data_IF_191310518781
#
_entry.id   IF_191310518781
#
_cell.length_a   1.000
_cell.length_b   1.000
_cell.length_c   1.000
_cell.angle_alpha   90.00
_cell.angle_beta   90.00
_cell.angle_gamma   90.00
#
_symmetry.space_group_name_H-M   'P 1'
#
loop_
_entity.id
_entity.type
_entity.pdbx_description
1 polymer ?
#
# COMPACT_ATOMS: atom_id res chain seq x y z
N UNK A 1 16.26 21.60 -7.02
CA UNK A 1 15.61 20.89 -7.04
C UNK A 1 15.52 19.72 -5.85
N UNK A 2 14.54 20.04 -5.48
CA UNK A 2 14.50 19.31 -3.60
C UNK A 2 14.40 17.43 -3.70
N UNK A 3 14.91 16.82 -4.09
CA UNK A 3 15.63 15.70 -3.89
C UNK A 3 14.74 15.01 -2.59
N UNK A 4 14.00 13.83 -2.83
CA UNK A 4 14.04 13.33 -1.58
C UNK A 4 14.76 12.48 -1.30
N UNK A 5 14.55 11.61 0.00
CA UNK A 5 15.47 10.28 0.56
C UNK A 5 15.52 9.22 -0.29
N UNK A 6 14.41 8.65 -0.85
CA UNK A 6 14.37 7.20 -1.40
C UNK A 6 15.21 7.58 -3.00
N UNK A 7 14.96 8.92 -3.58
CA UNK A 7 15.60 9.57 -4.69
C UNK A 7 17.12 9.66 -4.53
N UNK A 8 17.23 10.16 -3.56
CA UNK A 8 19.00 10.21 -3.05
C UNK A 8 19.63 8.85 -2.71
N UNK A 9 19.31 7.92 -2.05
CA UNK A 9 18.96 6.80 -1.89
C UNK A 9 19.34 5.81 -3.22
N UNK A 10 18.23 5.95 -4.31
CA UNK A 10 18.21 5.25 -5.38
C UNK A 10 19.07 5.80 -6.56
N UNK A 11 19.92 7.17 -6.10
CA UNK A 11 21.03 7.50 -7.08
C UNK A 11 21.99 7.15 -6.20
N UNK A 12 21.97 6.63 -5.04
CA UNK A 12 23.60 5.99 -4.51
C UNK A 12 23.50 4.59 -5.12
N UNK A 13 22.59 3.93 -5.09
CA UNK A 13 22.45 2.80 -5.65
C UNK A 13 22.95 2.72 -7.40
N UNK A 14 22.24 3.54 -7.87
CA UNK A 14 22.78 4.16 -9.85
C UNK A 14 24.45 3.86 -9.51
N UNK A 15 24.87 4.45 -8.36
CA UNK A 15 26.50 5.01 -8.61
C UNK A 15 26.75 3.87 -8.37
N UNK A 16 26.31 3.00 -7.04
CA UNK A 16 26.87 1.29 -6.94
C UNK A 16 26.97 0.38 -7.89
N UNK A 17 25.82 0.45 -8.76
CA UNK A 17 25.67 -0.38 -10.15
C UNK A 17 26.71 0.34 -10.92
N UNK A 18 26.33 0.91 -11.44
CA UNK A 18 27.73 2.00 -12.56
C UNK A 18 29.24 1.90 -12.14
N UNK A 19 29.74 2.02 -11.03
CA UNK A 19 31.02 1.28 -10.27
C UNK A 19 31.35 -0.20 -10.63
N UNK A 20 30.36 -0.42 -9.71
CA UNK A 20 30.20 -2.67 -9.91
C UNK A 20 30.50 -2.69 -11.67
N UNK A 21 29.66 -2.20 -12.74
CA UNK A 21 29.41 -2.05 -14.22
C UNK A 21 30.91 -1.78 -14.64
N UNK A 22 31.28 -0.60 -14.34
CA UNK A 22 32.57 -0.14 -14.64
C UNK A 22 33.96 -0.94 -14.22
N UNK A 23 33.90 -1.60 -13.28
CA UNK A 23 34.65 -2.60 -12.84
C UNK A 23 34.65 -4.09 -13.94
N UNK A 24 33.66 -4.29 -14.34
CA UNK A 24 33.65 -5.43 -15.22
C UNK A 24 34.18 -5.22 -16.32
N UNK A 25 33.71 -3.95 -16.81
CA UNK A 25 33.78 -3.86 -18.46
C UNK A 25 35.61 -3.79 -18.44
N UNK A 26 36.41 -2.90 -17.44
CA UNK A 26 37.85 -3.22 -17.16
C UNK A 26 38.20 -4.60 -17.27
N UNK A 27 37.06 -5.62 -16.65
CA UNK A 27 37.79 -7.32 -16.77
C UNK A 27 38.01 -7.50 -17.68
N UNK A 28 36.99 -7.15 -18.51
CA UNK A 28 36.85 -7.53 -20.41
C UNK A 28 37.43 -6.27 -21.11
N UNK A 29 38.50 -5.84 -20.60
CA UNK A 29 38.99 -5.18 -21.77
C UNK A 29 38.29 -4.54 -22.67
N UNK A 30 36.69 -4.20 -22.29
CA UNK A 30 35.88 -3.28 -23.44
C UNK A 30 36.14 -2.03 -23.17
N UNK A 31 36.44 -1.38 -21.95
CA UNK A 31 36.42 0.02 -21.67
C UNK A 31 37.66 0.35 -20.61
N UNK A 32 38.57 0.79 -21.63
CA UNK A 32 40.08 1.37 -20.69
C UNK A 32 40.11 3.16 -20.38
N UNK A 33 39.35 3.61 -18.93
CA UNK A 33 39.54 5.06 -18.89
C UNK A 33 40.70 4.95 -18.18
N UNK A 34 40.76 6.50 -18.83
CA UNK A 34 42.50 6.85 -17.95
C UNK A 34 42.36 6.94 -16.50
N UNK A 35 43.61 6.19 -16.00
CA UNK A 35 43.63 6.75 -14.34
C UNK A 35 43.23 7.77 -14.06
N UNK A 36 43.68 9.31 -14.61
CA UNK A 36 43.61 10.01 -14.05
C UNK A 36 42.22 10.39 -14.20
N UNK A 37 40.97 9.98 -14.73
CA UNK A 37 39.44 10.26 -15.02
C UNK A 37 38.96 9.83 -14.03
N UNK A 38 39.42 8.52 -13.74
CA UNK A 38 38.88 7.16 -13.10
C UNK A 38 38.85 7.94 -11.82
N UNK A 39 39.88 8.44 -11.41
CA UNK A 39 39.83 9.24 -9.89
C UNK A 39 39.81 10.72 -9.91
N UNK A 40 39.11 11.35 -10.70
CA UNK A 40 37.99 12.45 -10.77
C UNK A 40 36.83 11.97 -10.59
N UNK A 41 36.04 10.95 -11.40
CA UNK A 41 35.13 10.39 -11.30
C UNK A 41 34.53 9.83 -9.94
N UNK A 42 35.70 9.11 -9.21
CA UNK A 42 35.36 8.41 -8.23
C UNK A 42 35.23 9.51 -7.28
N UNK A 43 36.07 10.23 -7.16
CA UNK A 43 36.00 11.70 -6.44
C UNK A 43 34.84 12.30 -6.49
N UNK A 44 34.30 12.61 -7.54
CA UNK A 44 32.84 13.14 -8.11
C UNK A 44 31.88 12.44 -7.00
N UNK A 45 31.81 11.22 -7.45
CA UNK A 45 31.06 10.15 -6.60
C UNK A 45 30.85 9.89 -4.90
N UNK A 46 32.62 10.28 -4.78
CA UNK A 46 32.46 10.32 -2.88
C UNK A 46 31.87 11.36 -2.45
N UNK A 47 31.93 12.68 -2.73
CA UNK A 47 31.58 14.12 -2.62
C UNK A 47 29.77 13.87 -2.85
N UNK A 48 29.31 13.40 -3.77
CA UNK A 48 27.80 13.09 -4.03
C UNK A 48 27.41 12.18 -2.74
N UNK A 49 27.94 11.12 -2.35
CA UNK A 49 27.39 10.30 -1.74
C UNK A 49 27.56 11.16 -0.14
N UNK A 50 28.77 11.58 0.32
CA UNK A 50 28.21 12.51 1.35
C UNK A 50 27.73 13.58 1.56
N UNK A 51 27.36 14.47 0.70
CA UNK A 51 26.16 15.19 0.66
C UNK A 51 24.97 14.35 0.76
N UNK A 52 24.51 13.23 0.18
CA UNK A 52 23.71 12.47 0.40
C UNK A 52 23.57 12.03 1.57
N UNK A 53 24.85 11.94 2.11
CA UNK A 53 24.75 11.46 3.40
C UNK A 53 24.36 12.18 4.44
N UNK A 54 24.63 13.67 4.26
CA UNK A 54 24.87 14.84 5.46
C UNK A 54 23.14 15.28 5.49
N UNK A 55 22.52 15.10 4.18
CA UNK A 55 21.23 16.14 3.87
C UNK A 55 20.39 14.72 4.28
N UNK A 56 19.87 13.29 4.04
CA UNK A 56 19.40 12.40 3.64
C UNK A 56 19.34 11.44 4.66
N UNK A 57 20.87 11.02 5.31
CA UNK A 57 20.53 9.66 6.21
C UNK A 57 20.39 8.32 5.22
N UNK A 58 21.25 8.57 4.40
CA UNK A 58 21.35 7.49 3.11
C UNK A 58 22.34 6.10 3.73
N UNK A 59 22.03 4.89 3.44
CA UNK A 59 22.38 3.53 4.06
C UNK A 59 23.60 3.32 2.94
N UNK A 60 24.95 3.20 3.25
CA UNK A 60 26.07 2.94 2.30
C UNK A 60 26.34 1.68 1.80
N UNK A 61 25.31 0.37 2.22
CA UNK A 61 25.99 -0.64 1.99
C UNK A 61 24.49 -1.94 2.09
N UNK A 62 24.60 -2.76 0.66
CA UNK A 62 23.52 -3.72 0.94
C UNK A 62 23.60 -4.41 2.42
N UNK A 63 24.54 -4.58 3.25
CA UNK A 63 24.34 -5.16 4.41
C UNK A 63 23.79 -4.19 5.32
N UNK A 64 23.85 -3.07 5.62
CA UNK A 64 23.14 -1.73 6.14
C UNK A 64 21.65 -1.82 5.48
N UNK A 65 21.25 -1.95 4.32
CA UNK A 65 19.89 -2.40 3.51
C UNK A 65 19.16 -3.39 4.46
N UNK A 66 20.11 -4.48 4.34
CA UNK A 66 19.28 -5.76 5.27
C UNK A 66 18.71 -5.48 6.58
N UNK A 67 20.17 -4.49 7.50
CA UNK A 67 19.83 -4.30 8.75
C UNK A 67 18.48 -3.03 8.88
N UNK A 68 18.50 -2.16 7.83
CA UNK A 68 17.34 -2.17 7.72
C UNK A 68 16.30 -1.99 7.18
N UNK A 69 15.79 -2.82 6.96
CA UNK A 69 14.80 -3.75 6.52
C UNK A 69 14.63 -5.06 7.62
N UNK A 70 15.50 -5.60 8.59
CA UNK A 70 14.89 -5.96 10.07
C UNK A 70 14.44 -4.80 10.79
N UNK A 71 14.95 -3.64 10.85
CA UNK A 71 14.38 -2.08 12.04
C UNK A 71 13.07 -2.33 11.38
N UNK A 72 12.94 -1.66 9.92
CA UNK A 72 12.00 -1.83 9.57
C UNK A 72 10.73 -2.25 10.16
N UNK A 73 11.12 -4.26 9.71
CA UNK A 73 10.16 -4.93 10.57
C UNK A 73 10.23 -5.31 11.81
N UNK A 74 10.94 -4.80 12.82
CA UNK A 74 10.99 -4.74 14.20
C UNK A 74 9.93 -3.75 14.97
N UNK A 75 10.61 -2.73 13.50
CA UNK A 75 9.67 -1.24 14.06
C UNK A 75 7.88 -1.48 14.10
N UNK A 76 7.79 -2.44 12.91
CA UNK A 76 5.94 -2.85 12.84
C UNK A 76 5.63 -3.15 13.60
N UNK A 77 6.66 -4.70 13.75
CA UNK A 77 6.26 -5.71 14.91
C UNK A 77 5.58 -5.11 16.33
N UNK A 78 6.59 -4.03 16.48
CA UNK A 78 6.67 -3.24 17.92
C UNK A 78 5.71 -1.98 18.02
N UNK A 79 5.15 -1.39 16.94
CA UNK A 79 3.99 -0.52 16.90
C UNK A 79 2.90 -1.53 16.78
N UNK A 80 2.87 -2.63 16.03
CA UNK A 80 1.31 -3.61 16.88
C UNK A 80 1.48 -3.80 18.12
N UNK A 81 2.52 -4.32 18.56
CA UNK A 81 2.69 -4.90 19.55
C UNK A 81 2.32 -3.71 20.86
N UNK A 82 2.92 -2.84 20.63
CA UNK A 82 2.47 -1.59 21.50
C UNK A 82 1.05 -1.34 21.83
N UNK A 83 0.75 -0.86 20.37
CA UNK A 83 -0.81 -0.67 19.70
C UNK A 83 -1.78 -1.28 20.99
N UNK A 84 -1.65 -3.18 20.15
CA UNK A 84 -2.11 -4.09 21.13
C UNK A 84 -1.97 -4.45 22.53
N UNK A 85 -0.70 -4.30 23.18
CA UNK A 85 -0.53 -3.74 24.89
C UNK A 85 -1.87 -2.80 25.50
N UNK A 86 -1.46 -1.90 25.10
CA UNK A 86 -2.65 -0.81 25.08
C UNK A 86 -3.82 -1.28 25.13
N UNK A 87 -4.52 -2.10 24.07
CA UNK A 87 -5.93 -2.87 23.98
C UNK A 87 -6.04 -3.29 24.99
N UNK A 88 -5.17 -4.14 25.33
CA UNK A 88 -5.71 -5.09 26.47
C UNK A 88 -5.09 -5.04 27.78
N UNK A 89 -4.28 -4.04 28.31
CA UNK A 89 -3.87 -3.15 29.38
C UNK A 89 -5.72 -2.29 29.49
N UNK A 90 -6.18 -1.92 28.41
CA UNK A 90 -7.55 -1.36 29.11
C UNK A 90 -8.65 -2.29 29.52
N UNK A 91 -8.32 -3.36 28.14
CA UNK A 91 -9.15 -4.41 28.62
C UNK A 91 -9.48 -5.25 29.89
N UNK A 92 -8.29 -5.45 30.39
CA UNK A 92 -8.11 -6.27 31.48
C UNK A 92 -8.31 -5.18 33.17
N UNK A 93 -8.09 -4.02 32.87
CA UNK A 93 -8.20 -3.30 34.21
C UNK A 93 -9.51 -2.17 34.35
N UNK A 94 -10.53 -2.26 32.70
CA UNK A 94 -11.29 -1.08 32.89
C UNK A 94 -12.31 -1.19 33.84
N UNK A 95 -12.85 -2.15 34.03
CA UNK A 95 -13.38 -2.86 35.31
C UNK A 95 -13.33 -2.45 36.57
N UNK A 96 -12.30 -2.44 36.81
CA UNK A 96 -11.72 -1.60 38.33
C UNK A 96 -11.79 -0.06 38.54
N UNK A 97 -12.17 0.86 37.49
CA UNK A 97 -11.71 2.07 38.14
C UNK A 97 -13.19 2.82 37.73
N UNK A 98 -13.31 3.91 38.53
CA UNK A 98 -14.80 4.58 38.65
C UNK A 98 -14.67 5.20 37.55
N UNK A 99 -15.85 5.94 36.74
CA UNK A 99 -16.11 6.17 35.48
C UNK A 99 -15.42 7.74 35.66
N UNK A 100 -14.99 8.71 36.55
CA UNK A 100 -13.78 9.90 36.64
C UNK A 100 -12.60 9.62 35.94
N UNK A 101 -12.58 8.55 36.65
CA UNK A 101 -10.69 7.55 36.41
C UNK A 101 -10.53 7.31 34.99
N UNK A 102 -11.88 6.83 34.23
CA UNK A 102 -11.66 5.89 33.23
C UNK A 102 -11.35 7.41 32.64
N UNK A 103 -12.71 7.45 32.11
CA UNK A 103 -11.99 9.26 31.35
C UNK A 103 -11.05 10.03 31.39
N UNK A 104 -10.31 10.29 32.86
CA UNK A 104 -9.29 10.26 33.00
C UNK A 104 -8.05 10.01 32.06
N UNK A 105 -8.19 9.01 32.58
CA UNK A 105 -7.04 7.80 31.89
C UNK A 105 -7.44 7.62 30.43
N UNK A 106 -8.22 8.13 29.26
CA UNK A 106 -8.73 8.00 27.95
C UNK A 106 -7.92 9.27 27.47
N UNK A 107 -8.91 10.33 28.50
CA UNK A 107 -7.95 11.79 27.61
C UNK A 107 -7.00 12.17 27.99
N UNK A 108 -5.92 11.32 29.40
CA UNK A 108 -4.66 11.41 29.50
C UNK A 108 -3.86 10.67 28.45
N UNK A 109 -4.32 9.36 27.94
CA UNK A 109 -3.39 7.91 26.69
C UNK A 109 -3.19 8.77 25.67
N UNK A 110 -4.78 9.23 25.18
CA UNK A 110 -5.00 9.94 23.87
C UNK A 110 -3.89 11.41 23.75
N UNK A 111 -4.04 12.48 24.65
CA UNK A 111 -3.67 13.52 24.71
C UNK A 111 -1.58 13.30 24.72
N UNK A 112 -1.77 11.93 25.64
CA UNK A 112 -0.22 12.13 26.00
C UNK A 112 0.33 11.54 25.38
N UNK A 113 -0.06 10.34 24.71
CA UNK A 113 0.53 10.02 23.59
C UNK A 113 0.66 10.92 22.50
N UNK A 114 -0.13 11.63 21.74
CA UNK A 114 -0.32 12.71 20.63
C UNK A 114 0.75 13.79 20.81
N UNK A 115 0.89 14.16 22.29
CA UNK A 115 2.19 15.37 22.63
C UNK A 115 3.87 14.15 22.68
N UNK A 116 3.41 13.35 23.20
CA UNK A 116 4.72 12.39 23.11
C UNK A 116 5.19 12.36 21.49
N UNK A 117 4.33 12.03 20.79
CA UNK A 117 4.76 11.88 19.56
C UNK A 117 5.43 12.72 18.59
N UNK A 118 4.74 14.04 19.15
CA UNK A 118 5.24 15.52 18.83
C UNK A 118 6.76 15.71 19.16
N UNK A 119 6.78 15.41 20.72
CA UNK A 119 8.33 15.36 20.55
C UNK A 119 9.07 14.66 20.54
N UNK A 120 8.81 13.20 20.52
CA UNK A 120 10.30 12.13 19.84
C UNK A 120 10.35 12.73 18.26
N UNK A 121 9.24 13.73 17.20
CA UNK A 121 9.80 14.04 16.05
C UNK A 121 10.68 14.44 16.43
N UNK A 122 10.92 15.78 17.52
CA UNK A 122 11.78 16.35 17.55
C UNK A 122 13.07 16.42 18.11
N UNK A 123 13.24 15.33 18.07
CA UNK A 123 14.64 14.38 18.82
C UNK A 123 14.61 13.24 17.63
N UNK A 124 13.97 12.36 16.79
CA UNK A 124 14.48 11.37 16.01
C UNK A 124 14.45 11.99 14.72
N UNK A 125 15.89 11.80 14.47
CA UNK A 125 16.27 12.23 12.99
C UNK A 125 15.82 11.27 11.97
N UNK A 126 16.03 9.65 12.73
CA UNK A 126 15.76 8.59 11.60
C UNK A 126 13.93 8.00 11.45
N UNK A 127 13.02 8.92 12.55
CA UNK A 127 11.83 8.84 12.34
C UNK A 127 11.14 7.73 12.61
N UNK A 128 12.03 6.46 13.24
CA UNK A 128 11.29 5.28 13.26
C UNK A 128 10.24 5.11 14.84
N UNK A 129 11.16 6.11 15.77
CA UNK A 129 10.24 6.53 17.15
C UNK A 129 9.68 6.99 16.75
N UNK A 130 9.18 8.17 15.78
CA UNK A 130 8.30 8.39 15.70
C UNK A 130 7.12 8.12 14.72
N UNK A 131 7.25 7.38 14.21
CA UNK A 131 6.33 6.44 13.68
C UNK A 131 5.52 5.22 14.96
N UNK A 132 6.46 4.67 15.57
CA UNK A 132 5.41 3.83 16.89
C UNK A 132 4.77 4.68 17.83
N UNK A 133 5.49 5.79 17.75
CA UNK A 133 4.28 7.19 18.83
C UNK A 133 3.42 6.98 18.48
N UNK A 134 3.64 7.24 16.84
CA UNK A 134 2.08 8.12 16.25
C UNK A 134 0.86 7.02 16.22
N UNK A 135 1.67 5.68 16.00
CA UNK A 135 0.71 4.29 15.80
C UNK A 135 0.27 3.96 17.45
N UNK A 136 0.72 4.24 18.71
CA UNK A 136 0.56 4.49 19.77
C UNK A 136 -0.84 5.31 19.78
N UNK A 137 -0.39 6.74 19.29
CA UNK A 137 -1.26 7.97 19.54
C UNK A 137 -2.90 7.39 18.54
N UNK A 138 -2.55 6.89 17.73
CA UNK A 138 -4.00 5.98 17.21
C UNK A 138 -4.78 5.32 17.93
N UNK A 139 -3.83 3.85 18.18
CA UNK A 139 -4.74 2.77 19.01
C UNK A 139 -5.53 3.78 20.11
N UNK A 140 -4.89 5.10 20.88
CA UNK A 140 -5.59 5.38 21.77
C UNK A 140 -6.05 6.64 21.50
N UNK A 141 -6.08 6.93 20.54
CA UNK A 141 -7.45 7.74 19.96
C UNK A 141 -8.83 6.78 19.51
N UNK A 142 -8.46 5.93 18.41
CA UNK A 142 -9.46 4.96 18.98
C UNK A 142 -10.02 4.36 19.69
N UNK A 143 -9.06 3.76 20.64
CA UNK A 143 -9.83 3.34 22.25
C UNK A 143 -10.63 4.33 22.96
N UNK A 144 -10.40 5.67 23.04
CA UNK A 144 -10.83 6.79 23.53
C UNK A 144 -12.30 6.96 23.55
N UNK A 145 -12.49 6.81 21.85
CA UNK A 145 -13.56 7.01 20.90
C UNK A 145 -14.95 5.56 21.54
N UNK A 146 -13.98 4.38 21.50
CA UNK A 146 -14.97 3.29 21.56
C UNK A 146 -15.30 3.51 23.05
N UNK A 147 -14.44 3.32 23.78
CA UNK A 147 -14.64 3.30 25.36
C UNK A 147 -15.55 4.16 26.20
N UNK A 148 -15.72 5.44 25.42
CA UNK A 148 -16.23 6.61 25.65
C UNK A 148 -17.80 6.69 25.25
N UNK A 149 -18.06 6.17 24.06
CA UNK A 149 -19.23 6.02 23.64
C UNK A 149 -20.17 4.73 24.82
N UNK A 150 -19.28 3.23 25.11
CA UNK A 150 -19.70 2.51 26.01
C UNK A 150 -19.92 2.96 27.06
N UNK A 151 -19.12 3.98 27.94
CA UNK A 151 -19.44 4.17 29.17
C UNK A 151 -20.50 5.50 29.37
N UNK A 152 -20.53 5.99 28.08
CA UNK A 152 -21.81 6.92 27.74
C UNK A 152 -23.10 6.88 27.13
N UNK A 153 -23.41 5.34 27.10
CA UNK A 153 -24.00 4.70 26.11
C UNK A 153 -24.36 5.11 24.63
N UNK A 154 -23.55 6.09 24.30
CA UNK A 154 -23.39 6.65 22.75
C UNK A 154 -23.84 5.99 21.53
N UNK A 155 -24.66 5.83 20.81
CA UNK A 155 -24.91 5.31 19.28
C UNK A 155 -23.65 5.34 18.43
N UNK A 156 -23.54 3.81 18.18
CA UNK A 156 -22.36 4.07 17.22
C UNK A 156 -22.59 4.51 16.16
N UNK A 157 -22.10 5.26 15.46
CA UNK A 157 -22.02 6.06 14.32
C UNK A 157 -20.87 6.42 13.51
N UNK A 158 -21.23 6.07 11.91
CA UNK A 158 -19.76 6.24 10.73
C UNK A 158 -19.58 7.44 10.73
N UNK A 159 -19.65 8.79 11.50
CA UNK A 159 -18.80 9.80 11.74
C UNK A 159 -17.81 9.41 12.66
N UNK A 160 -17.22 8.42 13.63
CA UNK A 160 -16.25 8.48 14.29
C UNK A 160 -15.19 7.33 13.37
N UNK A 161 -15.59 6.76 12.23
CA UNK A 161 -14.75 6.74 11.03
C UNK A 161 -13.58 7.45 9.83
N UNK A 162 -14.89 8.70 10.41
CA UNK A 162 -14.22 9.88 9.64
C UNK A 162 -13.17 10.69 10.53
N UNK A 163 -13.41 10.76 11.81
CA UNK A 163 -12.74 10.97 12.61
C UNK A 163 -11.16 10.42 13.03
N UNK A 164 -11.30 8.83 13.02
CA UNK A 164 -10.05 8.28 12.91
C UNK A 164 -9.33 8.38 11.43
N UNK A 165 -10.02 8.00 10.09
CA UNK A 165 -9.29 8.75 9.17
C UNK A 165 -9.05 10.24 9.14
N UNK A 166 -9.32 10.97 9.52
CA UNK A 166 -8.54 12.53 9.74
C UNK A 166 -7.22 12.39 10.58
N UNK A 167 -7.20 11.51 11.74
CA UNK A 167 -6.29 11.62 12.63
C UNK A 167 -5.34 10.84 12.56
N UNK A 168 -5.21 9.17 11.67
CA UNK A 168 -4.71 8.86 10.82
C UNK A 168 -4.00 9.58 9.88
N UNK A 169 -4.79 10.18 8.75
CA UNK A 169 -3.83 11.13 7.62
C UNK A 169 -3.06 12.16 8.35
N UNK A 170 -3.71 12.97 9.48
CA UNK A 170 -2.68 14.13 9.78
C UNK A 170 -1.32 13.15 10.53
N UNK A 171 -1.55 11.87 11.26
CA UNK A 171 -0.24 11.77 11.57
C UNK A 171 0.40 11.16 10.34
N UNK A 172 0.25 10.46 9.44
CA UNK A 172 0.72 9.60 8.62
C UNK A 172 1.67 11.13 7.72
N UNK A 173 1.06 12.07 7.42
CA UNK A 173 1.36 13.04 6.76
C UNK A 173 2.59 14.17 7.80
N UNK A 174 2.15 13.79 9.18
CA UNK A 174 3.09 14.56 9.88
C UNK A 174 4.49 13.61 10.04
N UNK A 175 4.33 12.32 9.98
CA UNK A 175 4.89 11.44 10.93
C UNK A 175 5.85 10.56 9.64
N UNK A 176 5.43 10.70 8.34
CA UNK A 176 5.69 9.92 6.88
C UNK A 176 5.60 8.45 7.39
N UNK A 177 4.73 8.17 7.77
CA UNK A 177 4.19 6.96 8.52
C UNK A 177 3.23 6.45 7.89
N UNK A 178 3.49 5.39 6.78
CA UNK A 178 3.30 4.58 5.26
C UNK A 178 1.85 3.64 6.00
N UNK A 179 1.84 3.29 7.09
CA UNK A 179 1.04 2.36 8.13
C UNK A 179 0.14 3.07 8.29
N UNK A 180 0.49 4.02 9.09
CA UNK A 180 -0.99 5.04 9.27
C UNK A 180 -1.80 5.48 8.35
N UNK A 181 -1.20 6.03 6.77
CA UNK A 181 -1.99 6.26 6.02
C UNK A 181 -2.74 5.25 5.49
N UNK A 182 -2.35 3.73 5.30
CA UNK A 182 -3.37 2.73 5.09
C UNK A 182 -4.04 2.74 6.05
N UNK A 183 -4.06 2.71 7.31
CA UNK A 183 -4.90 2.75 8.35
C UNK A 183 -5.93 3.99 8.18
N UNK A 184 -6.03 4.95 8.20
CA UNK A 184 -6.57 6.38 7.45
C UNK A 184 -7.52 6.21 5.95
N UNK A 185 -6.47 5.42 5.21
CA UNK A 185 -7.33 4.87 3.66
C UNK A 185 -8.40 3.67 4.34
N UNK A 186 -8.19 3.49 5.04
CA UNK A 186 -9.34 2.10 5.68
C UNK A 186 -10.36 2.84 6.28
N UNK A 187 -10.24 3.26 7.29
CA UNK A 187 -11.44 4.34 7.57
C UNK A 187 -11.87 5.33 6.70
N UNK A 188 -11.14 5.68 5.94
CA UNK A 188 -11.98 6.48 4.86
C UNK A 188 -12.59 5.39 3.88
N UNK A 189 -12.22 4.24 3.51
CA UNK A 189 -12.68 3.79 2.82
C UNK A 189 -14.27 2.78 3.88
N UNK A 190 -13.96 2.76 5.24
CA UNK A 190 -15.20 2.28 5.29
C UNK A 190 -16.25 3.11 5.79
N UNK A 191 -15.61 4.36 5.85
CA UNK A 191 -17.12 5.89 5.98
C UNK A 191 -17.31 5.96 4.90
N UNK A 192 -16.63 5.98 3.28
CA UNK A 192 -17.27 6.47 2.54
C UNK A 192 -18.28 5.09 2.14
N UNK A 193 -17.66 3.84 2.21
CA UNK A 193 -18.78 2.89 1.66
C UNK A 193 -20.44 2.76 3.04
N UNK A 194 -20.03 3.25 4.21
CA UNK A 194 -21.25 3.51 5.25
C UNK A 194 -21.84 4.48 4.63
N UNK A 195 -21.58 5.53 4.23
CA UNK A 195 -22.30 7.06 3.90
C UNK A 195 -22.97 6.05 2.74
N UNK A 196 -22.33 5.95 1.32
CA UNK A 196 -22.80 4.93 0.30
C UNK A 196 -24.45 4.55 1.04
N UNK A 197 -24.34 3.46 2.23
CA UNK A 197 -25.03 2.38 2.04
C UNK A 197 -26.06 2.97 3.02
N UNK A 198 -26.08 4.25 3.63
CA UNK A 198 -27.22 4.94 4.22
C UNK A 198 -28.12 5.50 3.14
N UNK A 199 -27.26 6.14 2.12
CA UNK A 199 -28.11 6.47 1.14
C UNK A 199 -29.38 5.63 0.68
N UNK A 200 -28.43 4.23 0.31
CA UNK A 200 -29.57 3.31 -0.18
C UNK A 200 -30.44 2.39 0.88
N UNK A 201 -30.24 3.08 2.02
CA UNK A 201 -31.32 2.54 3.21
C UNK A 201 -30.67 1.41 4.19
N UNK A 202 -29.49 1.13 3.94
CA UNK A 202 -28.81 -0.05 4.28
C UNK A 202 -28.09 0.83 5.92
N UNK A 203 -28.57 -0.42 6.87
CA UNK A 203 -27.27 0.23 7.99
C UNK A 203 -25.93 0.62 8.10
N UNK A 204 -25.15 1.28 8.55
CA UNK A 204 -24.12 1.40 8.43
C UNK A 204 -22.70 0.85 8.72
N UNK A 205 -23.29 -0.73 9.53
CA UNK A 205 -22.27 -1.93 9.74
C UNK A 205 -22.63 -2.61 8.44
N UNK A 206 -23.60 -3.06 8.00
CA UNK A 206 -23.73 -3.58 6.68
C UNK A 206 -23.84 -3.18 5.73
N UNK A 207 -22.46 -2.32 5.65
CA UNK A 207 -21.60 -2.11 4.23
C UNK A 207 -21.03 -2.41 3.44
N UNK A 208 -21.30 -4.39 4.14
CA UNK A 208 -20.37 -5.61 2.87
C UNK A 208 -21.66 -5.89 2.15
N UNK A 209 -22.70 -5.52 2.78
CA UNK A 209 -23.50 -6.41 1.52
C UNK A 209 -23.82 -6.04 0.12
N UNK A 210 -23.79 -5.00 0.15
CA UNK A 210 -23.32 -4.43 -1.35
C UNK A 210 -22.25 -3.42 -1.81
N UNK A 211 -21.23 -4.96 -2.23
CA UNK A 211 -19.69 -4.26 -2.35
C UNK A 211 -19.87 -3.03 -3.15
N UNK A 212 -20.70 -2.47 -4.40
CA UNK A 212 -20.60 -1.29 -5.00
C UNK A 212 -20.57 -0.38 -4.47
N UNK A 213 -20.56 0.00 -3.26
CA UNK A 213 -20.49 1.26 -2.14
C UNK A 213 -19.13 1.65 -2.26
N UNK A 214 -18.10 0.42 -2.61
CA UNK A 214 -16.58 0.39 -2.11
C UNK A 214 -15.92 1.77 -3.16
N UNK A 215 -16.73 1.74 -4.70
CA UNK A 215 -16.43 2.56 -5.87
C UNK A 215 -16.27 4.11 -5.87
N UNK A 216 -17.10 4.26 -5.22
CA UNK A 216 -16.46 5.95 -5.43
C UNK A 216 -15.44 6.63 -4.76
N UNK A 217 -15.22 5.42 -3.77
CA UNK A 217 -14.12 5.99 -2.14
C UNK A 217 -12.74 5.33 -3.22
N UNK A 218 -12.95 4.18 -3.96
CA UNK A 218 -11.79 3.37 -4.98
C UNK A 218 -11.41 4.33 -5.91
N UNK A 219 -12.14 5.44 -6.52
CA UNK A 219 -11.70 6.23 -7.70
C UNK A 219 -11.06 7.25 -7.20
N UNK A 220 -11.55 7.46 -5.93
CA UNK A 220 -11.05 9.33 -5.47
C UNK A 220 -9.66 8.49 -4.39
N UNK A 221 -9.64 7.90 -4.21
CA UNK A 221 -8.28 7.11 -3.62
C UNK A 221 -7.05 6.87 -4.42
N UNK A 222 -7.77 6.67 -5.33
CA UNK A 222 -6.67 6.17 -6.66
C UNK A 222 -6.69 7.35 -7.34
N UNK A 223 -7.10 8.58 -7.54
CA UNK A 223 -7.26 10.17 -8.31
C UNK A 223 -6.24 10.69 -7.15
N UNK A 224 -6.02 10.60 -5.95
CA UNK A 224 -5.60 11.61 -4.97
C UNK A 224 -4.07 11.74 -5.23
N UNK A 225 -3.33 10.87 -5.41
CA UNK A 225 -1.96 11.02 -6.48
C UNK A 225 -1.67 11.66 -7.45
N UNK A 226 -2.34 11.74 -8.56
CA UNK A 226 -2.45 12.24 -10.00
C UNK A 226 -2.63 13.64 -9.60
N UNK A 227 -4.18 14.06 -8.37
CA UNK A 227 -4.13 15.45 -8.17
C UNK A 227 -2.93 16.43 -7.35
N UNK A 228 -2.28 15.46 -6.44
CA UNK A 228 -1.68 16.20 -5.63
C UNK A 228 0.00 15.30 -5.92
N UNK A 229 1.18 16.25 -6.24
CA UNK A 229 2.41 15.89 -6.17
C UNK A 229 2.63 15.63 -5.16
N UNK A 230 2.80 14.01 -4.69
CA UNK A 230 3.58 13.59 -3.16
C UNK A 230 4.78 13.39 -2.91
N UNK A 231 5.34 14.74 -4.14
CA UNK A 231 7.31 14.57 -4.20
C UNK A 231 8.23 14.08 -2.98
N UNK A 232 7.35 14.53 -1.93
CA UNK A 232 7.76 15.03 -0.43
C UNK A 232 8.12 13.61 0.57
N UNK A 233 7.28 12.68 0.42
CA UNK A 233 6.30 11.81 1.23
C UNK A 233 7.03 10.60 0.11
N UNK A 234 7.66 9.57 0.89
CA UNK A 234 8.78 8.41 0.35
C UNK A 234 7.34 7.19 0.25
N UNK A 235 6.69 6.63 -0.98
CA UNK A 235 6.10 5.38 -0.73
C UNK A 235 4.54 5.56 -0.58
N UNK A 236 4.18 7.35 -0.55
CA UNK A 236 2.82 7.23 -0.18
C UNK A 236 1.99 7.00 -1.30
N UNK A 237 2.56 7.60 -2.76
CA UNK A 237 1.28 7.34 -3.83
C UNK A 237 1.70 6.00 -4.16
N UNK A 238 2.42 4.79 -3.79
CA UNK A 238 1.97 3.25 -3.88
C UNK A 238 1.25 3.02 -3.36
N UNK A 239 0.99 3.66 -1.93
CA UNK A 239 0.02 3.10 -0.75
C UNK A 239 -1.52 3.39 -1.39
N UNK A 240 -1.57 4.98 -2.33
CA UNK A 240 -3.45 5.14 -2.46
C UNK A 240 -3.65 4.24 -3.70
N UNK A 241 -2.68 3.96 -4.40
CA UNK A 241 -2.66 3.32 -6.12
C UNK A 241 -3.51 2.29 -5.75
N UNK A 242 -2.48 1.29 -5.01
CA UNK A 242 -2.55 -0.22 -4.30
C UNK A 242 -4.42 -0.23 -3.69
N UNK A 243 -4.11 0.79 -2.49
CA UNK A 243 -5.39 0.42 -2.08
C UNK A 243 -6.68 1.17 -2.93
N UNK A 244 -6.99 2.17 -3.54
CA UNK A 244 -7.61 2.25 -4.33
C UNK A 244 -7.96 1.05 -5.51
N UNK A 245 -6.71 0.77 -6.41
CA UNK A 245 -7.03 -0.56 -6.55
C UNK A 245 -7.59 -1.79 -5.99
N UNK A 246 -7.23 -1.81 -4.84
CA UNK A 246 -8.32 -3.24 -4.17
C UNK A 246 -9.41 -2.75 -3.67
N UNK A 247 -9.86 -1.43 -3.87
CA UNK A 247 -10.65 -1.08 -2.98
C UNK A 247 -12.11 -1.30 -4.28
N UNK A 248 -11.56 -0.87 -5.90
CA UNK A 248 -12.02 -1.57 -6.86
C UNK A 248 -12.16 -2.77 -7.46
N UNK A 249 -11.50 -3.79 -7.31
CA UNK A 249 -11.71 -4.90 -7.78
C UNK A 249 -11.62 -6.11 -6.74
N UNK A 250 -12.07 -6.05 -5.67
CA UNK A 250 -11.86 -6.74 -4.43
C UNK A 250 -14.04 -7.00 -4.54
N UNK A 251 -14.09 -5.40 -4.81
CA UNK A 251 -16.06 -5.34 -4.56
C UNK A 251 -16.58 -6.43 -6.21
N UNK A 252 -15.57 -5.88 -7.29
CA UNK A 252 -15.57 -6.60 -8.61
C UNK A 252 -15.62 -7.89 -8.71
N UNK A 253 -14.54 -8.31 -7.97
CA UNK A 253 -14.16 -9.65 -8.00
C UNK A 253 -15.37 -10.52 -7.08
N UNK A 254 -16.14 -9.92 -5.92
CA UNK A 254 -17.52 -10.27 -5.11
C UNK A 254 -18.61 -10.38 -6.36
N UNK A 255 -18.79 -9.37 -6.78
CA UNK A 255 -19.75 -9.15 -7.63
C UNK A 255 -19.68 -10.37 -9.06
N UNK A 256 -18.75 -10.78 -9.39
CA UNK A 256 -18.64 -11.51 -11.06
C UNK A 256 -18.89 -13.07 -10.16
N UNK A 257 -18.68 -12.96 -8.80
CA UNK A 257 -19.17 -14.37 -8.59
C UNK A 257 -20.02 -14.67 -7.76
N UNK A 258 -20.87 -13.62 -7.07
CA UNK A 258 -21.79 -13.46 -6.49
C UNK A 258 -23.18 -12.70 -6.65
N UNK A 259 -23.17 -12.36 -7.85
CA UNK A 259 -24.26 -11.61 -8.54
C UNK A 259 -25.22 -11.34 -7.95
N UNK A 260 -26.02 -11.90 -7.08
CA UNK A 260 -27.37 -11.67 -5.90
C UNK A 260 -26.88 -9.87 -5.17
N UNK A 261 -25.47 -9.69 -4.78
CA UNK A 261 -25.06 -8.56 -3.76
C UNK A 261 -25.38 -7.41 -5.03
N UNK A 262 -25.21 -7.40 -5.98
CA UNK A 262 -25.55 -6.05 -6.74
C UNK A 262 -26.82 -5.18 -5.99
N UNK A 263 -27.46 -4.03 -6.81
CA UNK A 263 -28.25 -3.11 -6.85
C UNK A 263 -28.76 -3.41 -8.31
N UNK A 264 -27.94 -4.30 -9.18
CA UNK A 264 -28.63 -4.38 -10.57
C UNK A 264 -29.82 -5.17 -10.46
N UNK A 265 -31.27 -4.85 -10.85
CA UNK A 265 -32.33 -5.63 -10.93
C UNK A 265 -31.97 -6.55 -11.89
N UNK A 266 -30.97 -6.90 -12.73
CA UNK A 266 -31.10 -7.79 -13.90
C UNK A 266 -30.91 -9.38 -14.17
N UNK A 267 -30.74 -10.20 -14.53
CA UNK A 267 -30.28 -11.86 -13.90
C UNK A 267 -29.30 -11.95 -13.72
N UNK A 268 -29.17 -12.35 -12.46
CA UNK A 268 -27.97 -12.66 -11.83
C UNK A 268 -26.62 -13.21 -13.18
N UNK A 269 -27.03 -14.11 -13.89
CA UNK A 269 -25.54 -14.29 -14.61
C UNK A 269 -25.36 -13.13 -15.75
N UNK A 270 -26.32 -12.16 -15.52
CA UNK A 270 -25.91 -11.29 -16.76
C UNK A 270 -24.75 -10.42 -15.78
N UNK A 271 -25.37 -9.80 -14.56
CA UNK A 271 -24.44 -9.17 -13.72
C UNK A 271 -23.50 -9.94 -13.60
N UNK A 272 -23.26 -11.28 -13.05
CA UNK A 272 -22.10 -12.01 -13.11
C UNK A 272 -21.21 -11.56 -14.37
N UNK A 273 -21.73 -11.69 -15.53
CA UNK A 273 -20.60 -11.85 -16.94
C UNK A 273 -20.21 -10.28 -16.76
N UNK A 274 -21.28 -8.97 -16.77
CA UNK A 274 -20.67 -7.82 -16.97
C UNK A 274 -19.38 -7.51 -15.52
N UNK A 275 -19.69 -7.85 -14.29
CA UNK A 275 -18.51 -7.49 -13.79
C UNK A 275 -17.02 -8.37 -13.71
N UNK A 276 -17.45 -9.51 -13.97
CA UNK A 276 -16.29 -10.24 -14.58
C UNK A 276 -15.58 -9.65 -16.03
N UNK A 277 -16.41 -8.88 -17.07
CA UNK A 277 -15.86 -8.52 -18.07
C UNK A 277 -15.07 -7.23 -17.36
N UNK A 278 -15.68 -6.54 -16.63
CA UNK A 278 -15.14 -4.70 -16.05
C UNK A 278 -13.99 -5.34 -15.38
N UNK A 279 -13.69 -6.62 -14.70
CA UNK A 279 -12.84 -6.97 -14.09
C UNK A 279 -11.52 -7.30 -14.74
N UNK A 280 -11.88 -7.92 -16.09
CA UNK A 280 -10.68 -8.46 -17.08
C UNK A 280 -9.90 -7.12 -17.60
N UNK A 281 -11.20 -6.19 -18.16
CA UNK A 281 -11.08 -4.98 -18.76
C UNK A 281 -10.27 -3.82 -17.66
N UNK A 282 -10.64 -3.78 -16.70
CA UNK A 282 -10.32 -3.28 -15.79
C UNK A 282 -8.18 -3.44 -15.26
N UNK A 283 -8.49 -4.72 -14.84
CA UNK A 283 -6.86 -5.32 -14.59
C UNK A 283 -6.20 -4.98 -15.76
N UNK A 284 -6.58 -5.29 -17.39
CA UNK A 284 -5.84 -4.92 -18.45
C UNK A 284 -5.40 -3.33 -18.27
N UNK A 285 -6.45 -2.49 -18.24
CA UNK A 285 -6.00 -0.90 -17.89
C UNK A 285 -5.29 -0.58 -17.26
N UNK A 286 -5.57 -0.95 -16.03
CA UNK A 286 -4.42 -1.18 -14.47
C UNK A 286 -3.14 -1.12 -15.23
N UNK A 287 -2.63 -2.70 -15.70
CA UNK A 287 -1.45 -2.91 -16.71
C UNK A 287 -0.97 -1.91 -17.13
N UNK A 288 -1.92 -1.55 -18.33
CA UNK A 288 -1.57 -0.41 -19.28
C UNK A 288 -0.73 0.85 -18.84
N UNK A 289 -1.98 1.44 -18.27
CA UNK A 289 -1.85 3.06 -17.03
C UNK A 289 -0.58 2.36 -16.74
N UNK A 290 -0.58 1.38 -15.70
CA UNK A 290 0.89 1.00 -14.39
C UNK A 290 2.68 1.11 -15.63
N UNK A 291 2.60 0.18 -16.67
CA UNK A 291 3.43 0.28 -17.97
C UNK A 291 3.40 1.95 -18.45
N UNK A 292 2.55 2.52 -18.90
CA UNK A 292 2.72 3.84 -19.43
C UNK A 292 3.68 4.43 -18.59
N UNK A 293 3.41 4.73 -17.31
CA UNK A 293 3.80 5.62 -15.98
C UNK A 293 4.52 5.13 -15.50
N UNK A 294 5.45 3.59 -15.81
CA UNK A 294 6.44 3.31 -14.45
C UNK A 294 6.14 3.17 -13.68
N UNK A 295 5.04 2.42 -12.97
CA UNK A 295 4.45 2.35 -11.60
C UNK A 295 4.45 0.63 -11.90
N UNK A 296 5.42 0.09 -10.54
CA UNK A 296 4.99 -1.01 -10.99
C UNK A 296 4.11 -1.55 -9.81
N UNK A 297 4.03 -1.44 -8.88
CA UNK A 297 2.85 -1.00 -8.13
C UNK A 297 1.89 -1.35 -8.83
N UNK A 298 1.05 -0.53 -9.24
CA UNK A 298 -0.18 -0.79 -10.28
C UNK A 298 -0.22 -1.87 -11.26
N UNK A 299 0.97 -2.45 -11.89
CA UNK A 299 1.06 -2.90 -12.82
C UNK A 299 1.10 -4.56 -12.31
N UNK A 300 1.82 -4.35 -10.87
CA UNK A 300 1.60 -6.06 -10.11
C UNK A 300 0.28 -6.46 -9.67
N UNK A 301 -0.55 -5.09 -8.97
CA UNK A 301 -1.90 -5.60 -8.19
C UNK A 301 -2.87 -5.89 -9.73
N UNK A 302 -2.84 -5.28 -11.08
CA UNK A 302 -3.42 -5.47 -11.97
C UNK A 302 -3.35 -6.90 -12.35
N UNK A 303 -1.80 -6.96 -12.39
CA UNK A 303 -1.46 -8.48 -12.88
C UNK A 303 -2.15 -9.86 -11.77
N UNK A 304 -2.14 -9.31 -10.59
CA UNK A 304 -2.62 -10.48 -9.79
C UNK A 304 -4.19 -10.25 -9.40
N UNK A 305 -4.58 -9.36 -10.01
CA UNK A 305 -6.39 -9.56 -10.15
C UNK A 305 -6.39 -10.34 -11.51
N UNK A 306 -5.84 -9.32 -12.47
CA UNK A 306 -5.97 -10.80 -13.91
C UNK A 306 -5.80 -12.02 -13.93
N UNK A 307 -4.83 -12.56 -13.00
CA UNK A 307 -4.84 -13.85 -12.70
C UNK A 307 -5.75 -14.62 -12.04
N UNK A 308 -6.37 -13.75 -11.27
CA UNK A 308 -6.99 -13.88 -9.96
C UNK A 308 -8.29 -14.43 -10.52
N UNK A 309 -8.80 -13.51 -11.51
CA UNK A 309 -10.25 -13.17 -12.42
C UNK A 309 -10.42 -14.56 -13.44
N UNK A 310 -9.01 -14.41 -14.04
CA UNK A 310 -8.67 -15.67 -14.84
C UNK A 310 -9.28 -16.90 -14.03
N UNK A 311 -8.45 -17.15 -13.36
CA UNK A 311 -8.23 -18.21 -12.50
C UNK A 311 -9.68 -18.93 -12.07
N UNK A 312 -10.47 -17.66 -11.50
CA UNK A 312 -11.95 -18.17 -10.80
C UNK A 312 -12.60 -18.42 -12.32
N UNK A 313 -12.81 -17.85 -13.37
CA UNK A 313 -13.47 -18.32 -14.76
C UNK A 313 -12.76 -19.51 -15.30
N UNK A 314 -11.36 -20.15 -14.84
CA UNK A 314 -11.29 -21.32 -15.62
C UNK A 314 -11.66 -22.25 -14.59
N UNK A 315 -11.92 -22.47 -13.05
CA UNK A 315 -12.49 -22.69 -11.89
C UNK A 315 -13.78 -23.01 -12.40
N UNK A 316 -14.30 -21.99 -12.24
CA UNK A 316 -16.04 -21.97 -12.86
C UNK A 316 -16.57 -22.75 -14.49
N UNK A 317 -15.73 -22.83 -15.43
CA UNK A 317 -15.74 -23.49 -16.75
C UNK A 317 -15.24 -25.34 -16.33
N UNK A 318 -14.81 -25.73 -15.72
CA UNK A 318 -13.42 -26.47 -15.96
C UNK A 318 -13.95 -27.74 -14.32
N UNK A 319 -14.37 -27.23 -13.36
CA UNK A 319 -13.98 -27.91 -12.12
C UNK A 319 -15.21 -29.32 -11.88
N UNK A 320 -16.92 -29.05 -12.28
CA UNK A 320 -17.15 -29.91 -12.17
C UNK A 320 -17.22 -30.47 -13.81
N UNK A 321 -16.34 -30.60 -14.41
CA UNK A 321 -16.60 -30.97 -15.84
C UNK A 321 -15.17 -32.27 -15.70
N UNK A 322 -14.05 -31.69 -15.13
CA UNK A 322 -13.20 -32.35 -15.32
C UNK A 322 -12.47 -32.99 -14.13
N UNK A 323 -11.87 -34.12 -13.80
CA UNK A 323 -11.06 -34.94 -13.10
C UNK A 323 -10.13 -33.76 -12.49
N UNK A 324 -10.22 -33.52 -11.10
CA UNK A 324 -9.06 -32.83 -10.62
C UNK A 324 -8.03 -32.88 -11.16
N UNK A 325 -6.91 -34.05 -11.39
CA UNK A 325 -5.51 -33.91 -11.96
C UNK A 325 -5.50 -33.35 -13.47
N UNK A 326 -6.53 -33.90 -14.35
CA UNK A 326 -6.89 -32.60 -15.75
C UNK A 326 -7.15 -31.38 -15.57
N UNK A 327 -7.83 -30.75 -14.68
CA UNK A 327 -7.69 -29.54 -14.18
C UNK A 327 -6.54 -28.60 -14.33
N UNK A 328 -5.89 -29.46 -13.10
CA UNK A 328 -4.56 -28.76 -12.94
C UNK A 328 -3.50 -28.91 -13.73
N UNK A 329 -3.41 -29.99 -14.61
CA UNK A 329 -2.62 -29.71 -15.53
C UNK A 329 -2.65 -28.88 -17.02
N UNK A 330 -4.03 -28.54 -16.90
CA UNK A 330 -4.50 -27.44 -17.53
C UNK A 330 -4.43 -26.32 -18.07
N UNK A 331 -4.49 -26.13 -15.94
CA UNK A 331 -3.96 -24.62 -15.85
C UNK A 331 -2.85 -24.34 -15.73
N UNK A 332 -1.90 -25.33 -15.80
CA UNK A 332 -0.67 -24.97 -15.84
C UNK A 332 0.33 -25.06 -17.45
N UNK A 333 -0.58 -26.01 -18.23
CA UNK A 333 -0.44 -25.64 -19.99
C UNK A 333 -0.84 -24.55 -20.33
N UNK A 334 -2.31 -23.54 -19.82
CA UNK A 334 -2.67 -22.35 -19.45
C UNK A 334 -1.38 -21.31 -19.67
N UNK A 335 -0.85 -21.78 -18.51
CA UNK A 335 0.04 -20.95 -17.66
C UNK A 335 1.23 -20.95 -18.22
N UNK A 336 1.84 -21.96 -18.82
CA UNK A 336 2.91 -22.21 -19.96
C UNK A 336 2.60 -21.49 -21.41
N UNK A 337 1.40 -21.42 -21.96
CA UNK A 337 1.35 -21.00 -23.22
C UNK A 337 1.07 -19.79 -23.18
N UNK A 338 0.80 -18.79 -21.99
CA UNK A 338 1.18 -17.37 -21.77
C UNK A 338 2.09 -16.74 -21.67
N UNK A 339 3.24 -17.87 -20.61
CA UNK A 339 4.51 -17.32 -21.15
C UNK A 339 5.56 -17.66 -22.05
N UNK A 340 5.08 -18.56 -23.02
CA UNK A 340 5.47 -18.87 -24.66
C UNK A 340 5.14 -17.53 -25.65
N UNK A 341 3.33 -17.23 -25.30
CA UNK A 341 3.07 -15.79 -25.84
C UNK A 341 3.75 -14.74 -25.61
N UNK A 342 3.53 -14.13 -24.61
CA UNK A 342 4.45 -13.07 -23.58
C UNK A 342 6.06 -13.33 -23.92
N UNK A 343 6.61 -14.31 -23.94
CA UNK A 343 7.89 -14.33 -24.16
C UNK A 343 8.41 -14.06 -26.22
N UNK A 344 7.36 -14.41 -26.73
CA UNK A 344 7.15 -13.96 -28.24
C UNK A 344 6.87 -12.77 -28.58
N UNK A 345 6.21 -11.95 -27.78
CA UNK A 345 5.90 -10.75 -27.83
C UNK A 345 7.29 -9.64 -27.59
N UNK A 346 7.83 -10.25 -26.19
CA UNK A 346 9.18 -9.59 -25.75
C UNK A 346 9.93 -9.22 -27.13
N UNK A 347 10.20 -10.63 -27.94
CA UNK A 347 11.55 -11.28 -28.89
C UNK A 347 11.00 -9.98 -30.15
N UNK A 348 9.77 -10.02 -30.50
CA UNK A 348 9.01 -8.81 -31.43
C UNK A 348 9.43 -7.81 -30.91
N UNK A 349 9.23 -7.26 -29.88
CA UNK A 349 10.00 -5.58 -29.35
C UNK A 349 11.27 -5.25 -29.37
N UNK A 350 12.20 -6.62 -29.25
CA UNK A 350 13.64 -6.23 -29.23
C UNK A 350 14.16 -6.40 -30.49
N UNK A 351 13.22 -6.99 -31.70
CA UNK A 351 13.62 -6.79 -32.99
C UNK A 351 13.20 -5.19 -33.56
N UNK A 352 12.46 -4.67 -33.08
CA UNK A 352 11.92 -3.28 -33.84
C UNK A 352 12.90 -2.26 -33.13
N UNK A 353 13.55 -2.29 -31.29
CA UNK A 353 14.51 -1.53 -30.91
C UNK A 353 16.07 -1.81 -32.01
N UNK A 354 16.05 -2.53 -32.31
CA UNK A 354 17.36 -3.04 -33.40
C UNK A 354 17.77 -2.89 -34.35
N UNK A 355 16.96 -2.17 -35.02
CA UNK A 355 16.39 -1.70 -36.84
C UNK A 355 16.66 -0.34 -36.79
N UNK A 356 16.24 0.40 -35.73
CA UNK A 356 16.37 1.89 -35.48
C UNK A 356 17.98 2.65 -34.76
N UNK A 357 19.07 2.27 -35.05
CA UNK A 357 20.45 2.45 -34.48
C UNK A 357 21.06 2.55 -35.77
#
# INVERSE_FOLDING_TARGET
MTLSRDQAQQRADDIQAFRRELQRLRQEQALSLDPAQLEQLAAHHRQLLDDYRSHFDIDQDSQAKRLSLSMRIASLLGALAMAASVLFLFYQFWGLFGESAQVAILLGAALGSLLLTFWVRGRDSSGYFSKLAAMVAFACLVLNTVMLGQIFNITPTDNALLAWAAFALLLAYACDARLLLAAGLLSLLAFVAARVGTWSGVYWLSMGEFPEHFFPAALLIFAVPLLVQQQGFSGFAPIYRVFGLLALFLPILVLANWGEASYLSWQVGLIEGVYQLLGFLGAGLAIWLGTRRDWPDVVNTGLTFFVIFLYTKLFDWWWEILPKYLFFLLLSLVAVLILVVLRRLRMSHTHKGGASA
#
